data_IF_124408445334
#
_entry.id   IF_124408445334
#
_cell.length_a   1.000
_cell.length_b   1.000
_cell.length_c   1.000
_cell.angle_alpha   90.00
_cell.angle_beta   90.00
_cell.angle_gamma   90.00
#
_symmetry.space_group_name_H-M   'P 1'
#
loop_
_entity.id
_entity.type
_entity.pdbx_description
1 polymer ?
#
# COMPACT_ATOMS: atom_id res chain seq x y z
N UNK A 1 24.55 11.91 -10.31
CA UNK A 1 22.78 11.96 -9.89
C UNK A 1 22.06 10.78 -9.95
N UNK A 2 20.77 10.83 -8.85
CA UNK A 2 19.73 9.60 -9.29
C UNK A 2 18.82 9.50 -10.38
N UNK A 3 19.09 8.67 -11.17
CA UNK A 3 18.28 8.94 -12.47
C UNK A 3 16.44 9.36 -11.67
N UNK A 4 15.87 10.22 -11.96
CA UNK A 4 14.34 10.20 -11.80
C UNK A 4 13.32 9.41 -12.96
N UNK A 5 14.15 8.19 -13.74
CA UNK A 5 13.46 7.39 -14.02
C UNK A 5 13.72 5.93 -13.94
N UNK A 6 14.58 5.95 -12.22
CA UNK A 6 15.06 4.71 -11.96
C UNK A 6 14.10 3.57 -12.13
N UNK A 7 14.41 2.55 -11.25
CA UNK A 7 13.89 1.07 -11.26
C UNK A 7 12.93 1.95 -9.82
N UNK A 8 13.20 2.88 -8.76
CA UNK A 8 12.46 2.94 -7.18
C UNK A 8 11.34 4.18 -7.96
N UNK A 9 11.25 4.63 -9.11
CA UNK A 9 10.07 5.77 -9.61
C UNK A 9 9.04 4.23 -10.33
N UNK A 10 9.59 3.39 -10.62
CA UNK A 10 8.60 2.50 -11.31
C UNK A 10 8.23 1.57 -10.33
N UNK A 11 9.00 1.59 -9.20
CA UNK A 11 8.16 0.78 -8.30
C UNK A 11 7.42 1.51 -6.81
N UNK A 12 8.00 2.73 -7.03
CA UNK A 12 6.40 3.95 -6.36
C UNK A 12 4.95 3.98 -7.49
N UNK A 13 5.59 4.04 -8.15
CA UNK A 13 4.44 4.24 -9.31
C UNK A 13 3.18 3.34 -9.56
N UNK A 14 3.97 1.95 -9.49
CA UNK A 14 2.96 0.63 -9.22
C UNK A 14 2.41 0.32 -8.08
N UNK A 15 3.12 1.15 -6.72
CA UNK A 15 2.65 1.31 -5.50
C UNK A 15 1.60 2.19 -5.29
N UNK A 16 1.80 2.95 -5.65
CA UNK A 16 0.61 4.12 -6.15
C UNK A 16 -0.65 3.78 -6.92
N UNK A 17 -0.14 3.19 -7.96
CA UNK A 17 -1.34 2.47 -8.80
C UNK A 17 -1.96 1.50 -7.82
N UNK A 18 -1.21 0.30 -7.62
CA UNK A 18 -1.85 -0.27 -6.62
C UNK A 18 -3.20 0.38 -5.27
N UNK A 19 -2.47 1.44 -4.70
CA UNK A 19 -3.74 1.98 -3.77
C UNK A 19 -4.80 2.78 -4.33
N UNK A 20 -4.41 2.57 -5.04
CA UNK A 20 -5.92 3.34 -6.31
C UNK A 20 -6.63 2.43 -6.00
N UNK A 21 -6.27 1.54 -6.82
CA UNK A 21 -7.38 0.12 -7.18
C UNK A 21 -7.65 -0.61 -6.02
N UNK A 22 -7.09 -0.83 -4.81
CA UNK A 22 -7.63 -1.09 -4.00
C UNK A 22 -8.93 0.12 -2.72
N UNK A 23 -8.10 1.11 -2.59
CA UNK A 23 -8.85 2.41 -2.55
C UNK A 23 -10.68 2.19 -3.30
N UNK A 24 -10.31 1.71 -4.27
CA UNK A 24 -11.64 1.61 -5.45
C UNK A 24 -12.49 0.97 -5.21
N UNK A 25 -11.83 -0.27 -4.64
CA UNK A 25 -12.08 -1.40 -3.85
C UNK A 25 -12.98 -1.71 -2.81
N UNK A 26 -12.43 -0.92 -1.74
CA UNK A 26 -12.84 -0.64 -0.29
C UNK A 26 -14.20 -0.04 -0.50
N UNK A 27 -13.99 1.20 -1.27
CA UNK A 27 -15.44 1.88 -1.72
C UNK A 27 -16.61 1.44 -2.62
N UNK A 28 -16.11 0.12 -3.02
CA UNK A 28 -17.07 -0.47 -3.88
C UNK A 28 -17.21 -2.06 -3.88
N UNK A 29 -18.27 -2.69 -3.47
CA UNK A 29 -18.34 -3.71 -2.85
C UNK A 29 -18.93 -4.68 -4.51
N UNK A 30 -19.97 -4.05 -4.91
CA UNK A 30 -20.33 -4.56 -6.78
C UNK A 30 -18.29 -4.82 -7.60
N UNK A 31 -18.68 -5.95 -7.56
CA UNK A 31 -17.22 -6.29 -8.90
C UNK A 31 -17.20 -5.47 -9.93
N UNK A 32 -18.47 -5.44 -10.63
CA UNK A 32 -18.76 -4.79 -12.07
C UNK A 32 -18.38 -3.58 -12.30
N UNK A 33 -18.98 -3.09 -11.20
CA UNK A 33 -18.71 -1.65 -10.62
C UNK A 33 -17.78 -1.50 -10.86
N UNK A 34 -17.03 -2.09 -10.18
CA UNK A 34 -15.58 -1.45 -9.50
C UNK A 34 -14.48 -1.93 -10.50
N UNK A 35 -14.66 -2.80 -11.96
CA UNK A 35 -14.16 -3.17 -12.96
C UNK A 35 -13.84 -2.21 -14.01
N UNK A 36 -15.18 -1.07 -13.95
CA UNK A 36 -15.51 0.59 -14.26
C UNK A 36 -14.35 1.36 -14.16
N UNK A 37 -14.30 1.51 -12.85
CA UNK A 37 -13.77 2.56 -12.18
C UNK A 37 -12.25 2.18 -12.42
N UNK A 38 -11.94 0.97 -11.78
CA UNK A 38 -10.80 0.32 -12.83
C UNK A 38 -9.73 0.54 -13.92
N UNK A 39 -10.95 0.29 -15.15
CA UNK A 39 -10.56 0.31 -15.81
C UNK A 39 -10.37 2.56 -16.68
N UNK A 40 -11.10 3.13 -15.55
CA UNK A 40 -10.66 4.76 -15.38
C UNK A 40 -9.57 5.16 -15.10
N UNK A 41 -8.98 4.82 -13.69
CA UNK A 41 -7.96 4.54 -13.21
C UNK A 41 -6.61 4.39 -13.56
N UNK A 42 -6.62 3.20 -14.97
CA UNK A 42 -5.86 2.41 -15.70
C UNK A 42 -5.51 3.62 -16.66
N UNK A 43 -6.54 4.15 -17.17
CA UNK A 43 -6.47 5.07 -18.55
C UNK A 43 -6.22 6.49 -18.18
N UNK A 44 -6.09 6.46 -16.96
CA UNK A 44 -5.89 8.06 -16.73
C UNK A 44 -3.99 7.99 -16.36
N UNK A 45 -3.58 6.64 -15.33
CA UNK A 45 -2.16 6.34 -15.45
C UNK A 45 -1.71 6.29 -16.80
N UNK A 46 -1.78 5.76 -18.20
CA UNK A 46 -1.78 5.28 -19.31
C UNK A 46 -1.68 6.88 -19.38
N UNK A 47 -2.34 7.88 -19.81
CA UNK A 47 -2.63 8.92 -19.98
C UNK A 47 -0.95 9.69 -20.15
N UNK A 48 -0.51 9.41 -19.00
CA UNK A 48 0.64 10.03 -17.76
C UNK A 48 1.88 9.45 -18.32
N UNK A 49 1.95 8.17 -18.74
CA UNK A 49 3.03 7.18 -18.66
C UNK A 49 4.09 7.88 -19.89
N UNK A 50 4.25 9.05 -20.51
CA UNK A 50 4.97 9.00 -21.63
C UNK A 50 5.68 10.72 -21.18
N UNK A 51 5.51 11.18 -20.09
CA UNK A 51 5.89 12.46 -19.17
C UNK A 51 7.65 12.18 -19.02
N UNK A 52 8.21 12.93 -19.70
CA UNK A 52 9.71 12.97 -19.64
C UNK A 52 10.10 14.23 -18.43
N UNK A 53 9.11 15.39 -18.29
CA UNK A 53 10.22 16.23 -17.38
C UNK A 53 9.70 15.70 -16.10
N UNK A 54 10.64 15.99 -15.34
CA UNK A 54 10.91 15.52 -13.87
C UNK A 54 10.03 16.60 -13.03
N UNK A 55 10.15 17.85 -13.58
CA UNK A 55 9.21 18.65 -12.64
C UNK A 55 7.67 18.75 -12.91
N UNK A 56 7.21 18.31 -13.89
CA UNK A 56 6.27 17.83 -14.16
C UNK A 56 5.26 16.35 -13.73
N UNK A 57 6.63 15.84 -14.22
CA UNK A 57 6.37 14.34 -13.14
C UNK A 57 5.75 14.52 -11.54
N UNK A 58 6.67 15.16 -10.84
CA UNK A 58 6.60 15.69 -9.27
C UNK A 58 5.34 16.32 -8.94
N UNK A 59 5.10 16.99 -9.59
CA UNK A 59 3.65 17.62 -9.85
C UNK A 59 2.49 16.57 -9.82
N UNK A 60 2.71 16.12 -10.48
CA UNK A 60 1.67 14.96 -10.65
C UNK A 60 1.36 13.81 -9.88
N UNK A 61 2.38 13.58 -9.39
CA UNK A 61 2.49 12.50 -8.19
C UNK A 61 1.73 13.23 -6.78
N UNK A 62 2.42 14.51 -6.74
CA UNK A 62 2.04 15.47 -5.52
C UNK A 62 0.26 15.35 -5.15
N UNK A 63 -0.04 15.83 -6.74
CA UNK A 63 -1.41 15.56 -7.16
C UNK A 63 -2.16 14.45 -7.02
N UNK A 64 -1.43 13.43 -7.32
CA UNK A 64 -2.57 12.23 -6.87
C UNK A 64 -2.09 11.83 -5.96
N UNK A 65 -1.07 12.33 -4.66
CA UNK A 65 -1.02 11.49 -3.47
C UNK A 65 -2.57 12.17 -2.47
N UNK A 66 -2.00 14.10 -2.88
CA UNK A 66 -3.39 14.62 -2.26
C UNK A 66 -4.81 14.08 -2.65
N UNK A 67 -4.95 13.76 -3.63
CA UNK A 67 -5.99 13.40 -3.96
C UNK A 67 -6.77 11.91 -3.50
N UNK A 68 -5.32 10.95 -3.81
CA UNK A 68 -6.08 9.28 -3.24
C UNK A 68 -6.45 9.73 -1.19
N UNK A 69 -5.52 10.27 -0.55
CA UNK A 69 -5.51 11.17 0.47
C UNK A 69 -6.81 11.83 0.81
N UNK A 70 -7.47 12.51 -0.10
CA UNK A 70 -8.75 12.72 -0.07
C UNK A 70 -9.68 11.87 0.01
N UNK A 71 -9.38 10.81 -1.03
CA UNK A 71 -10.72 10.21 -1.54
C UNK A 71 -10.24 8.68 -0.40
N UNK A 72 -9.86 8.43 0.31
CA UNK A 72 -9.36 7.28 1.23
C UNK A 72 -10.18 6.79 1.98
N UNK A 73 -10.86 5.55 1.78
CA UNK A 73 -11.86 5.04 2.71
C UNK A 73 -11.38 5.21 4.01
N UNK A 74 -12.09 5.50 5.52
CA UNK A 74 -11.63 5.41 6.56
C UNK A 74 -11.69 4.38 7.23
N UNK A 75 -12.22 3.57 6.44
CA UNK A 75 -12.07 1.81 7.29
C UNK A 75 -11.69 0.30 6.24
N UNK A 76 -10.58 0.80 5.45
CA UNK A 76 -10.58 -0.21 4.31
C UNK A 76 -10.70 -1.33 4.98
N UNK A 77 -10.38 -2.48 3.46
CA UNK A 77 -10.98 -4.38 4.03
C UNK A 77 -9.33 -4.68 4.35
N UNK A 78 -8.99 -4.81 5.08
CA UNK A 78 -7.79 -5.55 5.94
C UNK A 78 -8.10 -7.44 5.75
N UNK A 79 -7.25 -7.68 5.13
CA UNK A 79 -7.66 -9.23 5.17
C UNK A 79 -7.07 -9.97 6.15
N UNK A 80 -7.99 -11.10 7.02
CA UNK A 80 -8.33 -11.30 8.67
C UNK A 80 -6.41 -11.74 9.28
N UNK A 81 -5.88 -12.15 8.79
CA UNK A 81 -4.29 -13.12 8.72
C UNK A 81 -3.42 -11.52 8.66
N UNK A 82 -3.49 -10.41 8.12
CA UNK A 82 -2.71 -9.43 8.13
C UNK A 82 -2.73 -8.61 9.44
N UNK A 83 -1.47 -7.83 9.53
CA UNK A 83 -1.82 -6.71 10.73
C UNK A 83 -2.88 -6.03 10.64
N UNK A 84 -3.55 -5.79 11.57
CA UNK A 84 -5.03 -4.97 11.50
C UNK A 84 -6.13 -5.41 11.44
N UNK A 85 -5.98 -6.95 10.65
CA UNK A 85 -7.03 -7.89 10.47
C UNK A 85 -7.40 -8.60 11.75
N UNK A 86 -9.08 -8.65 11.54
CA UNK A 86 -9.84 -9.76 12.51
C UNK A 86 -9.36 -10.66 13.17
N UNK A 87 -8.17 -11.63 12.52
CA UNK A 87 -7.48 -12.66 12.84
C UNK A 87 -5.90 -12.53 13.08
N UNK A 88 -5.55 -11.27 13.40
CA UNK A 88 -4.10 -11.15 13.09
C UNK A 88 -3.55 -11.84 14.64
N UNK A 89 -2.54 -12.41 15.07
CA UNK A 89 -1.86 -12.73 16.41
C UNK A 89 -3.04 -13.95 16.84
N UNK A 90 -3.85 -14.07 16.30
CA UNK A 90 -5.23 -14.76 17.47
C UNK A 90 -4.45 -15.91 17.82
N UNK A 91 -3.74 -16.54 17.42
CA UNK A 91 -3.19 -18.25 17.55
C UNK A 91 -1.51 -18.10 17.15
N UNK A 92 -0.76 -16.79 18.04
CA UNK A 92 0.91 -16.70 17.91
C UNK A 92 1.15 -17.83 18.68
N UNK A 93 2.26 -19.17 18.12
CA UNK A 93 2.75 -20.14 18.79
C UNK A 93 3.52 -20.02 19.87
N UNK A 94 3.69 -20.23 21.03
CA UNK A 94 4.64 -19.74 22.07
C UNK A 94 5.85 -19.84 21.74
N UNK A 95 6.97 -19.04 21.96
CA UNK A 95 8.47 -18.86 21.73
C UNK A 95 8.79 -20.29 22.68
N UNK A 96 9.38 -21.17 21.97
CA UNK A 96 9.73 -22.43 22.38
C UNK A 96 11.64 -22.43 22.13
N UNK A 97 11.81 -21.64 23.72
CA UNK A 97 13.57 -21.56 23.62
C UNK A 97 13.50 -22.36 24.52
N UNK A 98 15.08 -21.82 24.91
CA UNK A 98 15.53 -23.00 26.16
C UNK A 98 15.17 -22.14 27.34
N UNK A 99 14.84 -23.35 28.12
CA UNK A 99 14.45 -22.53 29.60
C UNK A 99 15.54 -21.27 29.95
N UNK A 100 14.77 -20.18 30.61
CA UNK A 100 15.63 -19.68 31.11
C UNK A 100 16.26 -19.90 32.84
N UNK A 101 17.37 -19.87 32.58
CA UNK A 101 17.96 -20.30 34.16
C UNK A 101 18.54 -18.85 35.32
N UNK A 102 17.17 -18.56 36.03
CA UNK A 102 17.10 -17.93 36.94
C UNK A 102 18.37 -17.68 38.21
N UNK A 103 18.71 -18.70 38.25
CA UNK A 103 20.30 -19.24 39.30
C UNK A 103 21.22 -18.79 39.01
N UNK A 104 21.86 -19.07 37.38
CA UNK A 104 23.09 -18.36 36.54
C UNK A 104 23.11 -16.74 36.63
N UNK A 105 21.96 -16.10 36.57
CA UNK A 105 22.51 -14.62 36.53
C UNK A 105 22.18 -13.89 37.34
N UNK A 106 23.59 -13.36 38.12
CA UNK A 106 23.29 -12.04 39.40
C UNK A 106 21.97 -11.78 39.54
N UNK A 107 21.26 -11.34 40.02
CA UNK A 107 20.47 -10.37 40.45
C UNK A 107 21.12 -8.89 40.53
N UNK A 108 20.16 -8.21 39.52
CA UNK A 108 21.22 -6.80 39.74
C UNK A 108 20.68 -5.96 40.88
#
# INVERSE_FOLDING_TARGET
>A
MPSTFSSAHRLYVKSLYKRYLTNALDWTVNRDLWRKEALLIRAEFEKNRNVHDPRQLAIILERAEAELNHIKHPDPVIIPSFPGGTKWERNIPPRMGPLYDHEAVPAH
#
